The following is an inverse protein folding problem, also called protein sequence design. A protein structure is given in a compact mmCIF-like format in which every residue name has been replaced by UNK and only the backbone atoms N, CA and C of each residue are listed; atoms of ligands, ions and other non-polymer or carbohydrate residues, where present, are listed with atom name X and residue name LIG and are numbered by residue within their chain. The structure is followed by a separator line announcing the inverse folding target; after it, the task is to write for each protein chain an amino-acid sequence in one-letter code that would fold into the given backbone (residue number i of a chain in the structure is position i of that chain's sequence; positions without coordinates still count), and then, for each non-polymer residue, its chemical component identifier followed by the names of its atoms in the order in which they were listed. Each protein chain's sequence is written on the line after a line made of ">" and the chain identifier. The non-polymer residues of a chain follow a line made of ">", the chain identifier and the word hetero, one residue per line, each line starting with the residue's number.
data_IF_201234651525
#
_entry.id   IF_201234651525
#
_cell.length_a   1.000
_cell.length_b   1.000
_cell.length_c   1.000
_cell.angle_alpha   90.00
_cell.angle_beta   90.00
_cell.angle_gamma   90.00
#
_symmetry.space_group_name_H-M   'P 1'
#
loop_
_entity.id
_entity.type
_entity.pdbx_description
1 polymer ?
#
# COMPACT_ATOMS: atom_id res chain seq x y z
N UNK A 1 -29.78 -21.47 20.34
CA UNK A 1 -28.92 -21.44 19.08
C UNK A 1 -28.13 -20.41 19.54
N UNK A 2 -27.04 -21.02 20.31
CA UNK A 2 -25.91 -20.55 20.97
C UNK A 2 -25.73 -19.60 20.06
N UNK A 3 -25.20 -18.25 20.33
CA UNK A 3 -25.12 -17.47 18.76
C UNK A 3 -23.19 -17.35 18.17
N UNK A 4 -22.85 -18.31 17.78
CA UNK A 4 -21.98 -18.66 17.42
C UNK A 4 -21.29 -17.67 16.36
N UNK A 5 -21.59 -17.05 15.82
CA UNK A 5 -20.88 -15.38 15.06
C UNK A 5 -20.61 -14.25 16.28
N UNK A 6 -21.50 -14.26 17.81
CA UNK A 6 -20.74 -13.33 18.13
C UNK A 6 -19.40 -14.03 19.60
N UNK A 7 -18.72 -15.17 18.94
CA UNK A 7 -17.53 -15.64 20.17
C UNK A 7 -16.56 -14.49 19.22
N UNK A 8 -15.41 -14.28 20.19
CA UNK A 8 -14.10 -13.38 19.64
C UNK A 8 -13.39 -13.76 18.44
N UNK A 9 -12.70 -15.24 18.23
CA UNK A 9 -12.36 -15.88 17.43
C UNK A 9 -13.25 -15.79 16.11
N UNK A 10 -14.77 -15.89 15.89
CA UNK A 10 -15.34 -15.69 14.75
C UNK A 10 -15.63 -14.33 14.39
N UNK A 11 -15.54 -13.34 15.09
CA UNK A 11 -15.09 -11.77 14.79
C UNK A 11 -13.75 -11.25 14.29
N UNK A 12 -12.46 -11.54 15.08
CA UNK A 12 -11.21 -11.85 14.22
C UNK A 12 -10.82 -12.98 12.95
N UNK A 13 -11.61 -14.03 12.90
CA UNK A 13 -11.60 -14.44 11.46
C UNK A 13 -11.99 -13.98 10.59
N UNK A 14 -13.17 -12.63 10.94
CA UNK A 14 -14.02 -12.05 9.70
C UNK A 14 -13.05 -11.03 9.28
N UNK A 15 -12.40 -10.50 10.44
CA UNK A 15 -11.56 -8.98 10.15
C UNK A 15 -10.05 -9.61 9.45
N UNK A 16 -9.91 -10.80 9.69
CA UNK A 16 -8.63 -11.49 8.90
C UNK A 16 -9.11 -11.27 7.25
N UNK A 17 -10.04 -12.02 7.11
CA UNK A 17 -9.96 -12.42 5.70
C UNK A 17 -10.48 -10.98 5.50
N UNK A 18 -10.79 -10.61 6.08
CA UNK A 18 -11.39 -8.98 5.09
C UNK A 18 -10.51 -8.39 4.55
N UNK A 19 -9.32 -8.48 5.63
CA UNK A 19 -8.23 -7.42 5.60
C UNK A 19 -7.34 -8.28 4.56
N UNK A 20 -7.46 -9.61 4.48
CA UNK A 20 -6.79 -10.54 3.21
C UNK A 20 -6.99 -9.87 1.71
N UNK A 21 -8.55 -9.73 1.63
CA UNK A 21 -8.86 -9.62 0.62
C UNK A 21 -8.77 -7.83 0.10
N UNK A 22 -8.47 -6.95 0.96
CA UNK A 22 -8.29 -5.95 0.85
C UNK A 22 -6.99 -5.77 -0.14
N UNK A 23 -6.22 -6.41 0.95
CA UNK A 23 -4.44 -6.22 0.47
C UNK A 23 -4.39 -6.98 -1.11
N UNK A 24 -5.48 -8.51 -1.29
CA UNK A 24 -5.44 -8.35 -2.54
C UNK A 24 -5.50 -7.65 -3.71
N UNK A 25 -6.85 -6.87 -3.73
CA UNK A 25 -7.25 -5.70 -4.44
C UNK A 25 -6.37 -4.76 -4.14
N UNK A 26 -5.53 -4.74 -2.98
CA UNK A 26 -4.47 -3.43 -3.57
C UNK A 26 -3.15 -4.05 -4.31
N UNK A 27 -2.89 -5.60 -3.82
CA UNK A 27 -1.93 -5.67 -4.87
C UNK A 27 -2.42 -5.85 -6.53
N UNK A 28 -3.44 -6.27 -6.66
CA UNK A 28 -3.87 -6.37 -8.16
C UNK A 28 -3.77 -4.88 -8.84
N UNK A 29 -4.61 -3.49 -7.64
CA UNK A 29 -4.39 -2.25 -8.02
C UNK A 29 -3.14 -2.18 -8.24
N UNK A 30 -2.08 -2.07 -8.17
CA UNK A 30 -1.22 -1.44 -8.55
C UNK A 30 0.19 -2.61 -9.95
N UNK A 31 -0.49 -3.59 -9.82
CA UNK A 31 0.05 -4.94 -10.49
C UNK A 31 -0.76 -4.43 -11.76
N UNK A 32 -1.82 -3.79 -11.90
CA UNK A 32 -2.66 -3.17 -12.81
C UNK A 32 -1.95 -1.67 -13.74
N UNK A 33 -1.88 -1.24 -12.39
CA UNK A 33 -0.99 0.21 -12.77
C UNK A 33 0.24 0.36 -13.25
N UNK A 34 1.00 -0.40 -12.86
CA UNK A 34 2.64 -0.27 -13.32
C UNK A 34 2.29 -1.59 -14.51
N UNK A 35 1.62 -2.30 -14.74
CA UNK A 35 1.15 -2.92 -16.33
C UNK A 35 0.97 -1.83 -17.37
N UNK A 36 0.49 -0.80 -17.17
CA UNK A 36 -0.30 0.17 -18.14
C UNK A 36 1.37 1.13 -18.46
N UNK A 37 2.52 0.85 -17.80
CA UNK A 37 3.34 1.69 -18.10
C UNK A 37 4.52 1.18 -18.63
N UNK A 38 5.53 1.24 -19.35
CA UNK A 38 6.03 0.88 -20.56
C UNK A 38 7.63 0.13 -19.86
N UNK A 39 8.04 -0.85 -20.02
CA UNK A 39 8.98 -1.51 -19.18
C UNK A 39 10.06 -0.60 -18.98
N UNK A 40 10.84 -0.40 -20.22
CA UNK A 40 11.80 0.68 -19.80
C UNK A 40 11.57 2.02 -18.66
N UNK A 41 10.43 2.11 -18.40
CA UNK A 41 9.55 3.12 -17.28
C UNK A 41 9.57 2.95 -16.10
N UNK A 42 9.52 1.59 -15.88
CA UNK A 42 8.79 0.97 -14.87
C UNK A 42 10.54 0.72 -13.83
N UNK A 43 10.23 0.92 -12.45
CA UNK A 43 11.62 0.68 -11.34
C UNK A 43 11.62 -0.55 -11.05
N UNK A 44 10.66 -1.37 -10.75
CA UNK A 44 10.29 -2.47 -10.84
C UNK A 44 9.72 -3.42 -11.49
N UNK A 45 9.52 -4.47 -12.23
CA UNK A 45 8.67 -5.33 -12.74
C UNK A 45 7.21 -5.02 -12.31
N UNK A 46 6.28 -4.85 -12.82
CA UNK A 46 4.69 -5.39 -12.32
C UNK A 46 4.41 -6.85 -11.53
N UNK A 47 5.06 -7.93 -12.11
CA UNK A 47 5.01 -8.99 -11.28
C UNK A 47 5.82 -8.88 -9.61
N UNK A 48 6.64 -7.68 -9.32
CA UNK A 48 7.54 -7.70 -8.49
C UNK A 48 6.23 -7.45 -6.69
N UNK A 49 5.08 -6.53 -7.03
CA UNK A 49 4.12 -6.19 -6.43
C UNK A 49 3.45 -7.63 -5.57
N UNK A 50 3.66 -8.61 -6.15
CA UNK A 50 2.98 -9.71 -5.57
C UNK A 50 3.97 -10.40 -4.29
N UNK A 51 5.64 -10.07 -4.43
CA UNK A 51 6.21 -9.89 -3.01
C UNK A 51 5.77 -9.54 -2.25
N UNK A 52 4.98 -8.85 -1.93
CA UNK A 52 4.23 -8.18 -0.55
C UNK A 52 3.22 -9.39 0.01
N UNK A 53 2.79 -10.39 -0.27
CA UNK A 53 2.93 -11.93 0.57
C UNK A 53 3.51 -12.02 0.84
N UNK A 54 4.69 -12.18 1.01
CA UNK A 54 5.39 -13.01 1.66
C UNK A 54 5.47 -12.60 2.86
N UNK A 55 5.41 -13.30 4.27
CA UNK A 55 4.94 -12.85 5.31
C UNK A 55 6.70 -12.08 6.01
N UNK A 56 6.69 -11.22 6.66
CA UNK A 56 7.84 -10.46 7.38
C UNK A 56 8.62 -9.64 6.20
N UNK A 57 8.70 -10.58 5.04
CA UNK A 57 9.50 -9.86 3.93
C UNK A 57 8.80 -8.98 3.33
N UNK A 58 7.50 -8.89 2.69
CA UNK A 58 6.46 -8.26 2.32
C UNK A 58 6.44 -6.79 2.52
N UNK A 59 6.62 -6.47 4.00
CA UNK A 59 7.40 -5.21 4.54
C UNK A 59 8.02 -4.17 3.66
N UNK A 60 9.27 -5.59 3.59
CA UNK A 60 10.27 -4.41 3.20
C UNK A 60 10.32 -4.35 1.88
N UNK A 61 9.38 -5.38 0.81
CA UNK A 61 9.16 -5.31 -0.58
C UNK A 61 7.84 -3.59 -0.49
N UNK A 62 6.81 -3.80 0.12
CA UNK A 62 6.11 -2.35 0.28
C UNK A 62 6.88 -1.04 0.45
N UNK A 63 7.98 -1.36 1.39
CA UNK A 63 8.68 -0.54 1.64
C UNK A 63 9.38 0.36 0.72
N UNK A 64 10.16 -0.84 -0.46
CA UNK A 64 10.96 -0.08 -1.53
C UNK A 64 9.54 0.12 -2.52
N UNK A 65 8.78 -0.18 -2.66
CA UNK A 65 7.67 -0.56 -4.25
C UNK A 65 6.69 1.10 -3.84
N UNK A 66 6.15 1.27 -2.70
CA UNK A 66 5.30 2.64 -2.22
C UNK A 66 5.89 4.21 -2.29
N UNK A 67 6.96 3.90 -1.72
CA UNK A 67 7.72 5.39 -1.69
C UNK A 67 8.46 5.29 -3.23
N UNK A 68 8.88 4.20 -3.27
CA UNK A 68 9.84 4.22 -4.61
C UNK A 68 9.05 3.73 -6.09
N UNK A 69 8.99 2.78 -5.82
CA UNK A 69 9.12 2.08 -7.11
C UNK A 69 7.77 2.42 -7.94
N UNK A 70 6.36 2.77 -7.27
CA UNK A 70 5.26 3.16 -8.40
C UNK A 70 5.22 4.28 -8.43
N UNK A 71 5.60 5.69 -7.66
CA UNK A 71 5.91 6.46 -7.97
C UNK A 71 6.92 6.93 -9.28
N UNK A 72 8.00 6.65 -9.23
CA UNK A 72 9.25 6.77 -9.94
C UNK A 72 8.49 6.41 -11.65
N UNK A 73 8.00 5.21 -11.70
CA UNK A 73 7.30 4.51 -12.46
C UNK A 73 6.10 5.51 -12.91
N UNK A 74 5.35 6.17 -12.54
CA UNK A 74 4.35 7.27 -13.04
C UNK A 74 4.94 8.58 -13.46
N UNK A 75 6.05 9.01 -13.05
CA UNK A 75 6.66 10.11 -13.43
C UNK A 75 7.58 10.09 -14.68
N UNK A 76 7.84 8.43 -14.85
CA UNK A 76 8.59 8.56 -15.91
C UNK A 76 8.08 8.12 -16.81
N UNK A 77 6.86 7.05 -16.75
CA UNK A 77 5.92 7.08 -17.62
C UNK A 77 5.06 7.85 -18.32
N UNK A 78 4.54 8.81 -17.40
CA UNK A 78 3.58 10.22 -17.55
C UNK A 78 4.51 11.35 -17.80
N UNK A 79 5.85 12.12 -17.59
CA UNK A 79 6.76 12.95 -17.41
C UNK A 79 6.20 14.19 -18.56
N UNK A 80 5.35 14.14 -19.36
CA UNK A 80 4.47 14.93 -20.01
C UNK A 80 3.55 15.14 -19.57
N UNK A 81 2.92 14.90 -18.97
CA UNK A 81 1.46 14.86 -18.12
C UNK A 81 1.57 15.39 -16.76
N UNK A 82 1.67 16.85 -16.12
CA UNK A 82 2.04 17.75 -15.21
C UNK A 82 1.18 16.52 -13.86
N UNK A 83 0.02 16.80 -14.50
CA UNK A 83 -0.77 16.08 -13.52
C UNK A 83 -0.59 14.64 -12.90
N UNK A 84 -0.24 14.01 -13.92
CA UNK A 84 0.17 12.55 -13.66
C UNK A 84 1.24 12.56 -12.71
N UNK A 85 2.60 12.94 -12.84
CA UNK A 85 3.97 13.64 -12.18
C UNK A 85 3.72 13.80 -10.91
N UNK A 86 2.43 14.93 -10.53
CA UNK A 86 2.20 15.23 -9.56
C UNK A 86 1.54 14.51 -8.57
N UNK A 87 0.47 13.23 -9.14
CA UNK A 87 -0.09 12.37 -8.73
C UNK A 87 0.99 11.42 -8.24
N UNK A 88 2.06 11.09 -8.90
CA UNK A 88 2.92 10.45 -8.08
C UNK A 88 3.82 11.12 -6.91
N UNK A 89 4.00 12.16 -7.22
CA UNK A 89 4.65 13.21 -6.03
C UNK A 89 4.19 12.66 -4.57
N UNK A 90 2.60 13.16 -4.74
CA UNK A 90 1.65 12.79 -3.73
C UNK A 90 1.80 11.35 -2.93
N UNK A 91 1.96 10.03 -4.32
CA UNK A 91 2.15 8.83 -3.78
C UNK A 91 3.48 8.74 -3.23
N UNK A 92 4.65 9.35 -3.71
CA UNK A 92 5.75 9.52 -3.48
C UNK A 92 6.08 9.82 -1.78
N UNK A 93 5.12 11.31 -1.34
CA UNK A 93 5.34 11.37 -0.09
C UNK A 93 4.25 10.48 1.32
N UNK A 94 2.74 10.18 0.61
CA UNK A 94 2.41 8.93 1.70
C UNK A 94 3.17 7.79 1.53
N UNK A 95 3.90 7.31 0.93
CA UNK A 95 4.26 5.90 1.00
C UNK A 95 6.00 6.19 1.89
N UNK A 96 6.29 7.31 1.97
CA UNK A 96 8.08 7.47 2.61
C UNK A 96 7.16 7.67 3.83
N UNK A 97 6.01 8.71 3.91
CA UNK A 97 5.30 8.87 5.35
C UNK A 97 4.86 7.16 6.34
N UNK A 98 4.84 6.75 5.01
CA UNK A 98 4.25 5.13 5.79
C UNK A 98 5.61 4.14 6.16
N UNK A 99 6.64 4.89 5.87
CA UNK A 99 7.58 3.88 6.04
C UNK A 99 8.36 4.28 7.18
N UNK A 100 8.45 5.38 7.43
CA UNK A 100 8.93 6.47 8.20
C UNK A 100 8.27 6.18 9.40
N UNK A 101 6.96 6.44 9.95
CA UNK A 101 6.12 5.47 10.44
C UNK A 101 6.52 4.53 10.89
N UNK A 102 6.00 3.13 10.14
CA UNK A 102 6.12 2.27 10.31
C UNK A 102 7.82 1.97 11.05
N UNK A 103 8.98 2.49 10.61
CA UNK A 103 9.86 2.42 11.27
C UNK A 103 10.46 2.95 12.30
N UNK A 104 9.59 4.11 12.77
CA UNK A 104 9.32 4.40 14.26
C UNK A 104 8.83 3.42 15.31
N UNK A 105 7.49 2.53 14.53
CA UNK A 105 7.22 1.29 15.72
C UNK A 105 7.74 0.95 15.65
N UNK A 106 8.81 0.23 14.92
CA UNK A 106 9.86 -0.77 14.85
C UNK A 106 10.89 -0.43 15.99
N UNK A 107 11.46 0.62 15.67
CA UNK A 107 12.81 1.12 16.51
C UNK A 107 12.71 1.41 17.70
N UNK A 108 11.83 2.19 18.39
CA UNK A 108 10.99 2.62 19.73
C UNK A 108 9.95 1.54 20.20
N UNK A 109 10.85 1.58 21.55
CA UNK A 109 9.12 1.12 22.29
C UNK A 109 8.32 1.53 22.39
N UNK A 110 7.22 1.44 22.27
CA UNK A 110 6.04 2.43 22.70
C UNK A 110 5.23 1.98 23.69
N UNK A 111 4.34 2.89 24.34
CA UNK A 111 3.76 2.86 25.22
C UNK A 111 2.34 1.96 24.46
N UNK A 112 1.51 1.42 25.31
CA UNK A 112 0.29 0.67 24.12
C UNK A 112 -0.57 1.43 23.03
N UNK A 113 -0.92 2.73 23.67
CA UNK A 113 -2.01 3.45 23.67
C UNK A 113 -1.37 4.28 22.03
N UNK A 114 0.33 4.48 22.66
CA UNK A 114 0.73 4.74 21.25
C UNK A 114 1.36 3.90 19.85
N UNK A 115 1.00 2.56 20.01
CA UNK A 115 1.08 1.47 19.23
C UNK A 115 -0.40 1.60 18.48
N UNK A 116 -1.54 1.81 19.13
CA UNK A 116 -2.61 1.63 18.51
C UNK A 116 -2.40 3.10 18.05
N UNK A 117 -2.33 4.31 18.16
CA UNK A 117 -2.69 5.19 17.10
C UNK A 117 -1.43 5.29 15.77
N UNK A 118 -0.43 4.70 16.09
CA UNK A 118 0.56 4.67 14.88
C UNK A 118 -0.36 3.28 13.86
N UNK A 119 -0.66 2.50 14.45
CA UNK A 119 -1.42 1.58 13.96
C UNK A 119 -2.61 1.86 12.94
N UNK A 120 -3.29 2.93 13.65
CA UNK A 120 -4.41 3.17 12.56
C UNK A 120 -4.02 4.42 11.44
N UNK A 121 -3.11 5.63 12.14
CA UNK A 121 -2.01 6.38 11.29
C UNK A 121 -1.15 5.60 10.09
N UNK A 122 -0.93 4.26 10.10
CA UNK A 122 -0.24 4.03 9.25
C UNK A 122 -1.53 2.59 7.96
N UNK A 123 -2.33 2.08 8.95
CA UNK A 123 -3.71 1.69 8.30
C UNK A 123 -4.04 3.06 7.13
N UNK A 124 -4.26 4.47 8.04
CA UNK A 124 -5.14 5.46 7.42
C UNK A 124 -4.23 6.33 5.97
N UNK A 125 -2.51 5.84 6.14
CA UNK A 125 -2.01 6.34 5.12
C UNK A 125 -1.73 4.74 4.07
N UNK A 126 -1.69 3.82 4.33
CA UNK A 126 -2.03 2.99 3.45
C UNK A 126 -3.54 3.04 2.30
N UNK A 127 -4.78 3.35 3.15
CA UNK A 127 -5.82 3.31 2.69
C UNK A 127 -5.75 4.88 1.58
N UNK A 128 -5.17 5.50 2.07
CA UNK A 128 -5.44 7.13 1.71
C UNK A 128 -4.40 6.89 -0.41
N UNK A 129 -3.14 6.13 0.15
CA UNK A 129 -2.16 5.56 -1.16
C UNK A 129 -2.62 4.74 -1.83
N UNK A 130 -3.67 3.93 -1.51
CA UNK A 130 -4.48 2.49 -2.33
C UNK A 130 -5.69 3.56 -3.37
N UNK A 131 -6.70 4.74 -2.39
CA UNK A 131 -7.41 5.01 -2.94
C UNK A 131 -6.76 6.37 -4.20
N UNK A 132 -5.55 7.26 -3.79
CA UNK A 132 -4.49 7.63 -4.71
C UNK A 132 -4.55 6.77 -6.29
N UNK A 133 -4.33 5.73 -5.76
CA UNK A 133 -3.75 4.48 -6.70
C UNK A 133 -5.02 4.40 -7.64
N UNK A 134 -6.48 4.29 -7.48
CA UNK A 134 -7.63 3.52 -7.79
C UNK A 134 -7.64 4.91 -8.92
N UNK A 135 -7.77 5.87 -8.04
CA UNK A 135 -8.38 7.31 -8.85
C UNK A 135 -7.10 7.65 -10.07
N UNK A 136 -5.69 7.83 -10.12
CA UNK A 136 -4.95 7.38 -10.81
C UNK A 136 -4.74 6.24 -12.28
N UNK A 137 -5.27 4.90 -11.86
CA UNK A 137 -5.75 4.19 -12.68
C UNK A 137 -7.32 4.19 -13.07
N UNK A 138 -7.89 5.22 -13.09
CA UNK A 138 -9.28 5.12 -13.57
C UNK A 138 -9.48 6.60 -14.25
N UNK A 139 -8.27 7.53 -13.83
CA UNK A 139 -8.26 8.62 -15.13
C UNK A 139 -7.63 8.33 -15.83
N UNK A 140 -6.40 7.34 -16.23
CA UNK A 140 -5.42 7.53 -16.85
C UNK A 140 -5.45 5.91 -17.51
N UNK A 141 -6.77 5.35 -17.90
CA UNK A 141 -6.94 4.40 -18.78
C UNK A 141 -6.55 4.26 -20.10
#
# INVERSE_FOLDING_TARGET
>A
MDNILASPHTTVIIVGIIFLIAKLLFGWTLFSLLKRIPKEHQTFPAWFVWLFWIPYAGYVFEWLMLPFGVPNAIKKGFSSNQNAVQTGDTLFKIGLAQVIVALFHLLFWMPEILSWIIFFCVLGLWAWYWITAIVFLKKYK
#
